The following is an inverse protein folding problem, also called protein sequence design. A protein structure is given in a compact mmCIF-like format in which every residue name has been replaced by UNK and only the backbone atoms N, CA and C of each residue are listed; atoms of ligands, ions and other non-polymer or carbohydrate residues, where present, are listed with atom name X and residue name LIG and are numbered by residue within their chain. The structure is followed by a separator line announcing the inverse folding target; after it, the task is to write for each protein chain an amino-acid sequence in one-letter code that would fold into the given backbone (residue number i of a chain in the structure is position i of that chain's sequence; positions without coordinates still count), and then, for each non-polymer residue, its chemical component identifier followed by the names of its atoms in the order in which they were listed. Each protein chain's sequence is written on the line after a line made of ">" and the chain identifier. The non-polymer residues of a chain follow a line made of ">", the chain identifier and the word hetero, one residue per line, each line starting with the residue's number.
data_IF_777936446985
#
_entry.id   IF_777936446985
#
_cell.length_a   1.000
_cell.length_b   1.000
_cell.length_c   1.000
_cell.angle_alpha   90.00
_cell.angle_beta   90.00
_cell.angle_gamma   90.00
#
_symmetry.space_group_name_H-M   'P 1'
#
loop_
_entity.id
_entity.type
_entity.pdbx_description
1 polymer ?
#
# COMPACT_ATOMS: atom_id res chain seq x y z
N UNK A 1 4.40 14.48 -11.09
CA UNK A 1 3.37 14.86 -10.08
C UNK A 1 4.02 16.04 -9.36
N UNK A 2 4.63 15.03 -7.91
CA UNK A 2 5.08 15.92 -7.19
C UNK A 2 5.94 16.57 -7.16
N UNK A 3 6.37 16.98 -8.31
CA UNK A 3 7.01 18.48 -8.54
C UNK A 3 6.34 19.40 -9.24
N UNK A 4 5.53 19.28 -9.82
CA UNK A 4 3.98 20.17 -10.56
C UNK A 4 3.10 20.54 -8.68
N UNK A 5 2.90 19.91 -8.23
CA UNK A 5 2.20 20.24 -7.24
C UNK A 5 3.33 21.27 -5.73
N UNK A 6 4.38 20.84 -5.66
CA UNK A 6 5.56 21.66 -4.97
C UNK A 6 5.58 22.96 -5.50
N UNK A 7 5.93 22.95 -6.86
CA UNK A 7 5.60 23.97 -7.54
C UNK A 7 4.55 25.09 -7.73
N UNK A 8 3.40 24.80 -7.62
CA UNK A 8 2.23 25.06 -7.40
C UNK A 8 1.80 25.96 -5.90
N UNK A 9 2.16 25.06 -4.92
CA UNK A 9 2.22 25.32 -3.42
C UNK A 9 3.11 26.25 -3.47
N UNK A 10 4.54 26.59 -3.48
CA UNK A 10 5.50 27.32 -3.45
C UNK A 10 4.78 28.54 -4.18
N UNK A 11 4.30 28.58 -5.38
CA UNK A 11 3.90 29.64 -5.97
C UNK A 11 2.48 30.37 -5.44
N UNK A 12 2.32 29.87 -4.74
CA UNK A 12 0.21 29.73 -3.89
C UNK A 12 -0.11 30.31 -4.82
N UNK A 13 -0.60 29.12 -5.41
CA UNK A 13 -1.75 28.91 -6.47
C UNK A 13 -2.69 28.66 -5.88
N UNK A 14 -3.99 29.25 -6.51
CA UNK A 14 -4.97 28.67 -5.85
C UNK A 14 -5.50 27.23 -5.83
N UNK A 15 -5.51 26.64 -5.05
CA UNK A 15 -5.86 25.08 -4.66
C UNK A 15 -6.50 25.19 -3.52
N UNK A 16 -7.99 24.44 -3.41
CA UNK A 16 -9.07 24.65 -2.25
C UNK A 16 -8.65 23.03 -1.99
N UNK A 17 -8.20 21.72 -2.68
CA UNK A 17 -8.36 20.66 -2.19
C UNK A 17 -7.13 19.93 -2.32
N UNK A 18 -6.11 19.11 -2.23
CA UNK A 18 -5.00 18.84 -1.67
C UNK A 18 -5.21 17.05 -1.57
N UNK A 19 -4.82 15.60 -2.28
CA UNK A 19 -4.57 15.01 -1.81
C UNK A 19 -3.30 14.78 -2.36
N UNK A 20 -2.39 13.66 -0.84
CA UNK A 20 -1.36 14.38 -0.54
C UNK A 20 -0.86 12.75 -1.59
N UNK A 21 -1.28 12.44 -1.98
CA UNK A 21 -0.59 11.09 -2.91
C UNK A 21 0.94 12.01 -3.97
N UNK A 22 1.41 11.27 -3.31
CA UNK A 22 3.07 11.14 -3.43
C UNK A 22 3.53 12.59 -3.56
N UNK A 23 2.99 13.17 -2.55
CA UNK A 23 3.62 14.67 -1.85
C UNK A 23 3.65 13.78 -0.79
N UNK A 24 4.52 13.81 -0.07
CA UNK A 24 5.31 14.09 1.41
C UNK A 24 3.85 14.71 2.29
N UNK A 25 3.28 14.40 3.09
CA UNK A 25 2.29 15.08 3.77
C UNK A 25 3.42 15.66 5.36
N UNK A 26 4.55 15.38 5.36
CA UNK A 26 5.37 15.61 6.18
C UNK A 26 5.91 17.05 5.51
N UNK A 27 6.47 17.14 4.77
CA UNK A 27 6.88 17.97 4.06
C UNK A 27 6.14 19.74 3.71
N UNK A 28 4.70 18.93 3.30
CA UNK A 28 3.56 19.52 3.17
C UNK A 28 3.49 21.30 4.84
N UNK A 29 3.76 19.80 5.47
CA UNK A 29 3.00 20.44 6.97
C UNK A 29 4.74 21.71 7.71
N UNK A 30 5.99 20.87 7.12
CA UNK A 30 7.37 21.83 7.53
C UNK A 30 6.93 22.87 6.49
N UNK A 31 6.89 22.62 5.05
CA UNK A 31 7.14 24.11 4.52
C UNK A 31 6.21 25.03 4.74
N UNK A 32 4.94 24.70 5.77
CA UNK A 32 3.43 25.65 5.82
C UNK A 32 2.53 25.88 4.78
N UNK A 33 2.35 25.02 3.91
CA UNK A 33 1.83 25.27 2.64
C UNK A 33 0.26 24.42 3.21
N UNK A 34 0.06 23.67 4.48
CA UNK A 34 -1.00 22.84 4.56
C UNK A 34 -2.04 23.67 6.18
N UNK A 35 -3.44 24.02 5.43
CA UNK A 35 -3.96 25.10 6.71
C UNK A 35 -4.42 23.94 8.03
N UNK A 36 -4.62 24.15 9.22
CA UNK A 36 -5.35 23.45 10.45
C UNK A 36 -6.53 23.16 10.29
N UNK A 37 -7.03 22.27 10.45
CA UNK A 37 -8.56 22.01 9.64
C UNK A 37 -9.26 22.10 10.86
N UNK A 38 -9.02 22.51 11.75
CA UNK A 38 -9.80 22.86 13.56
C UNK A 38 -9.57 24.31 13.94
N UNK A 39 -8.57 25.37 12.81
CA UNK A 39 -8.95 26.80 12.75
C UNK A 39 -10.31 27.25 12.74
N UNK A 40 -10.58 28.35 13.18
CA UNK A 40 -12.10 28.91 12.90
C UNK A 40 -13.35 27.45 13.06
N UNK A 41 -13.18 26.10 14.25
CA UNK A 41 -14.12 25.56 13.98
C UNK A 41 -14.45 24.72 12.68
N UNK A 42 -13.87 25.05 11.55
CA UNK A 42 -13.60 24.28 10.43
C UNK A 42 -14.35 22.74 10.01
N UNK A 43 -13.74 21.80 10.75
CA UNK A 43 -13.80 20.58 10.41
C UNK A 43 -15.43 19.91 11.35
N UNK A 44 -15.37 20.65 12.88
CA UNK A 44 -16.44 20.87 13.34
C UNK A 44 -17.87 21.14 12.74
N UNK A 45 -17.22 22.61 12.08
CA UNK A 45 -18.81 23.05 11.62
C UNK A 45 -19.40 22.41 10.58
N UNK A 46 -18.55 22.17 9.57
CA UNK A 46 -18.70 21.64 8.45
C UNK A 46 -18.25 19.95 7.66
N UNK A 47 -17.33 19.29 9.00
CA UNK A 47 -16.92 18.22 8.40
C UNK A 47 -17.03 17.00 9.56
N UNK A 48 -18.19 17.37 10.32
CA UNK A 48 -18.52 15.95 11.38
C UNK A 48 -18.66 14.63 10.52
N UNK A 49 -19.50 14.99 9.65
CA UNK A 49 -19.82 14.00 8.95
C UNK A 49 -18.63 12.85 8.62
N UNK A 50 -17.12 13.46 8.56
CA UNK A 50 -16.17 12.79 8.44
C UNK A 50 -15.61 12.22 9.27
N UNK A 51 -15.27 12.70 10.67
CA UNK A 51 -15.55 12.09 12.08
C UNK A 51 -16.11 10.76 12.27
N UNK A 52 -17.77 10.98 11.66
CA UNK A 52 -18.71 10.10 12.40
C UNK A 52 -18.36 8.95 11.11
N UNK A 53 -17.95 9.00 9.88
CA UNK A 53 -17.61 8.27 8.68
C UNK A 53 -16.42 7.15 9.51
N UNK A 54 -15.14 8.08 9.80
CA UNK A 54 -13.91 6.97 9.79
C UNK A 54 -13.26 6.96 11.10
N UNK A 55 -14.49 7.42 12.03
CA UNK A 55 -13.81 7.57 13.49
C UNK A 55 -12.61 8.19 13.88
N UNK A 56 -12.89 9.03 15.07
CA UNK A 56 -12.41 9.84 15.84
C UNK A 56 -10.53 9.81 15.74
N UNK A 57 -10.53 8.34 15.93
CA UNK A 57 -8.69 7.85 16.43
C UNK A 57 -7.96 7.73 14.92
N UNK A 58 -9.15 7.43 13.85
CA UNK A 58 -8.50 7.70 12.82
C UNK A 58 -8.10 9.07 12.22
N UNK A 59 -8.89 10.34 12.52
CA UNK A 59 -8.74 11.56 11.92
C UNK A 59 -7.28 12.02 12.92
N UNK A 60 -7.39 11.52 14.32
CA UNK A 60 -6.22 12.16 15.13
C UNK A 60 -5.17 11.11 14.87
N UNK A 61 -5.03 10.21 13.62
CA UNK A 61 -3.75 9.64 13.59
C UNK A 61 -3.35 10.78 12.06
N UNK A 62 -3.72 11.46 11.97
CA UNK A 62 -2.94 12.57 10.90
C UNK A 62 -2.96 13.76 11.60
N UNK A 63 -2.78 13.88 12.72
CA UNK A 63 -2.44 15.30 13.81
C UNK A 63 -1.00 15.13 13.39
N UNK A 64 0.10 16.35 13.30
CA UNK A 64 1.54 16.23 13.78
C UNK A 64 1.64 17.33 14.78
N UNK A 65 1.98 17.37 15.77
CA UNK A 65 2.53 17.94 17.09
C UNK A 65 1.34 18.32 17.66
N UNK A 66 -0.21 17.75 17.57
CA UNK A 66 -1.36 18.17 17.72
C UNK A 66 -2.42 18.50 16.88
N UNK A 67 -1.85 19.04 15.55
CA UNK A 67 -2.36 19.82 15.02
C UNK A 67 -2.72 19.43 13.90
N UNK A 68 -4.14 19.48 13.59
CA UNK A 68 -5.09 18.52 12.04
C UNK A 68 -5.00 18.95 10.96
N UNK A 69 -3.89 18.62 9.90
CA UNK A 69 -3.84 18.89 8.39
C UNK A 69 -4.11 18.80 7.63
N UNK A 70 -4.85 17.39 8.13
CA UNK A 70 -4.96 16.53 6.69
C UNK A 70 -6.44 15.88 7.65
N UNK A 71 -6.99 14.89 6.47
CA UNK A 71 -7.95 13.96 6.65
C UNK A 71 -7.25 12.23 5.97
N UNK A 72 -7.28 11.14 6.60
CA UNK A 72 -7.46 9.92 6.42
C UNK A 72 -8.35 9.47 5.07
N UNK A 73 -7.82 8.65 4.26
CA UNK A 73 -8.20 8.42 3.11
C UNK A 73 -9.69 7.39 3.79
N UNK A 74 -10.59 7.46 2.96
CA UNK A 74 -11.70 6.90 3.31
C UNK A 74 -11.64 5.60 2.19
N UNK A 75 -11.04 4.26 3.15
CA UNK A 75 -11.02 3.43 2.32
C UNK A 75 -10.84 2.26 3.44
N UNK A 76 -10.72 0.97 2.93
CA UNK A 76 -10.76 -0.37 3.55
C UNK A 76 -9.19 -0.01 3.90
N UNK A 77 -9.20 -0.02 5.29
CA UNK A 77 -7.85 0.33 5.57
C UNK A 77 -7.18 -0.99 6.41
N UNK A 78 -7.80 -1.93 6.43
CA UNK A 78 -7.04 -3.18 7.23
C UNK A 78 -7.41 -3.86 5.82
N UNK A 79 -5.93 -3.81 4.81
CA UNK A 79 -5.83 -4.53 3.93
C UNK A 79 -4.59 -6.23 4.01
N UNK A 80 -5.00 -6.79 3.17
CA UNK A 80 -4.46 -8.08 3.45
C UNK A 80 -2.73 -7.38 3.04
N UNK A 81 -1.98 -8.49 3.44
CA UNK A 81 -0.74 -7.98 3.32
C UNK A 81 0.24 -9.21 3.33
N UNK A 82 1.52 -9.11 2.13
CA UNK A 82 1.93 -10.50 2.50
C UNK A 82 1.24 -11.14 1.12
N UNK A 83 1.14 -10.43 -0.26
CA UNK A 83 0.21 -11.28 -0.64
C UNK A 83 1.11 -11.67 -2.32
N UNK A 84 0.82 -12.00 -2.75
CA UNK A 84 1.65 -13.02 -3.92
C UNK A 84 0.40 -13.26 -5.11
N UNK A 85 0.65 -12.85 -6.46
CA UNK A 85 -0.29 -13.24 -7.25
C UNK A 85 0.40 -14.55 -8.11
N UNK A 86 -0.16 -15.53 -8.24
CA UNK A 86 0.40 -16.92 -8.85
C UNK A 86 -0.66 -16.92 -10.07
N UNK A 87 0.14 -16.88 -11.47
CA UNK A 87 -0.87 -17.25 -12.41
C UNK A 87 -1.20 -18.63 -12.43
N UNK A 88 -2.59 -19.00 -12.52
CA UNK A 88 -3.42 -19.79 -11.89
C UNK A 88 -2.92 -21.57 -12.57
N UNK A 89 -2.36 -21.31 -13.88
CA UNK A 89 -2.67 -22.66 -14.92
C UNK A 89 -1.18 -22.94 -14.40
N UNK A 90 -0.38 -22.16 -13.89
CA UNK A 90 0.62 -23.22 -13.11
C UNK A 90 0.66 -24.13 -11.72
N UNK A 91 -0.04 -23.53 -11.03
CA UNK A 91 -0.67 -24.17 -9.68
C UNK A 91 -1.15 -25.65 -10.25
N UNK A 92 -2.81 -25.54 -11.52
CA UNK A 92 -3.38 -26.50 -11.70
C UNK A 92 -2.08 -27.40 -12.64
N UNK A 93 -0.43 -27.10 -12.90
CA UNK A 93 0.20 -27.46 -13.44
C UNK A 93 0.73 -28.41 -12.56
N UNK A 94 1.01 -27.91 -11.34
CA UNK A 94 1.53 -29.12 -10.21
C UNK A 94 0.52 -29.70 -9.21
N UNK A 95 -0.92 -29.85 -9.61
CA UNK A 95 -1.65 -30.29 -9.23
C UNK A 95 -2.00 -29.60 -7.51
N UNK A 96 -1.60 -28.27 -7.40
CA UNK A 96 -2.48 -27.48 -6.09
C UNK A 96 -3.64 -26.89 -6.37
N UNK A 97 -4.57 -27.63 -5.48
CA UNK A 97 -5.32 -27.39 -5.83
C UNK A 97 -5.76 -25.74 -4.42
N UNK A 98 -6.20 -24.98 -5.24
CA UNK A 98 -6.27 -23.81 -4.41
C UNK A 98 -7.88 -23.67 -4.20
N UNK A 99 -8.51 -23.22 -3.10
CA UNK A 99 -10.19 -22.95 -3.20
C UNK A 99 -9.99 -21.55 -3.94
N UNK A 100 -10.52 -22.04 -5.43
CA UNK A 100 -10.60 -20.95 -6.32
C UNK A 100 -11.57 -19.64 -6.03
N UNK A 101 -12.58 -20.52 -5.29
CA UNK A 101 -13.65 -19.60 -4.96
C UNK A 101 -13.57 -18.25 -3.90
N UNK A 102 -12.39 -18.49 -3.44
CA UNK A 102 -11.60 -17.48 -2.61
C UNK A 102 -10.84 -16.50 -3.13
N UNK A 103 -11.33 -15.22 -3.30
CA UNK A 103 -10.73 -13.87 -3.63
C UNK A 103 -9.27 -13.82 -3.51
N UNK A 104 -8.98 -14.20 -1.87
CA UNK A 104 -7.60 -14.27 -1.65
C UNK A 104 -7.82 -15.44 -0.90
N UNK A 105 -6.27 -16.87 -0.72
CA UNK A 105 -6.58 -17.66 -0.40
C UNK A 105 -5.33 -17.61 0.72
N UNK A 106 -5.54 -17.99 2.13
CA UNK A 106 -4.51 -17.56 3.28
C UNK A 106 -3.78 -18.82 3.39
N UNK A 107 -2.74 -18.61 3.54
CA UNK A 107 -1.44 -19.79 3.55
C UNK A 107 -0.47 -19.56 4.83
N UNK A 108 0.21 -20.02 4.80
CA UNK A 108 1.70 -19.71 5.68
C UNK A 108 2.79 -19.50 4.54
N UNK A 109 4.01 -18.60 5.10
CA UNK A 109 5.03 -18.33 4.43
C UNK A 109 5.98 -20.12 3.60
N UNK A 110 5.26 -21.18 5.06
CA UNK A 110 6.19 -22.28 4.14
C UNK A 110 5.44 -22.93 3.19
N UNK A 111 4.58 -22.83 3.57
CA UNK A 111 3.73 -23.72 2.29
C UNK A 111 3.68 -22.89 0.81
N UNK A 112 3.90 -21.02 1.08
CA UNK A 112 4.36 -20.52 -0.58
C UNK A 112 5.38 -20.18 -0.99
N UNK A 113 6.45 -21.37 0.05
CA UNK A 113 7.79 -21.57 -0.36
C UNK A 113 7.82 -23.48 -0.49
N UNK A 114 7.05 -23.93 -0.86
CA UNK A 114 6.86 -25.59 -0.79
C UNK A 114 5.96 -25.27 -2.45
N UNK A 115 5.32 -24.48 -2.96
CA UNK A 115 4.84 -24.15 -3.76
C UNK A 115 5.75 -23.30 -5.10
N UNK A 116 6.72 -22.33 -4.28
CA UNK A 116 7.71 -21.91 -5.59
C UNK A 116 8.59 -23.14 -5.84
N UNK A 117 8.90 -24.15 -4.79
CA UNK A 117 9.70 -25.15 -5.08
C UNK A 117 9.03 -26.12 -6.22
N UNK A 118 8.20 -26.56 -6.09
CA UNK A 118 6.94 -27.33 -7.09
C UNK A 118 7.07 -26.73 -8.28
N UNK A 119 7.00 -24.99 -8.62
CA UNK A 119 6.75 -24.51 -9.58
C UNK A 119 8.29 -24.32 -10.73
N UNK A 120 9.35 -24.42 -9.85
CA UNK A 120 10.75 -24.07 -9.81
C UNK A 120 11.29 -26.04 -10.92
N UNK A 121 10.82 -26.84 -10.17
CA UNK A 121 10.87 -28.18 -10.61
C UNK A 121 10.22 -28.69 -11.62
N UNK A 122 9.30 -27.71 -11.95
CA UNK A 122 7.88 -28.97 -13.16
C UNK A 122 8.14 -27.98 -14.35
N UNK A 123 9.12 -26.51 -13.99
CA UNK A 123 8.95 -24.91 -14.76
C UNK A 123 10.53 -24.49 -15.08
N UNK A 124 11.38 -25.15 -15.17
CA UNK A 124 12.96 -24.77 -14.43
C UNK A 124 13.33 -23.36 -15.79
N UNK A 125 12.86 -23.49 -16.64
CA UNK A 125 13.15 -22.65 -17.84
C UNK A 125 12.24 -20.60 -17.25
N UNK A 126 11.67 -20.59 -16.33
CA UNK A 126 10.65 -19.88 -16.10
C UNK A 126 11.34 -19.25 -14.54
N UNK A 127 11.31 -17.53 -14.95
CA UNK A 127 10.88 -17.10 -13.42
C UNK A 127 9.95 -17.47 -12.16
N UNK A 128 9.93 -18.10 -11.47
CA UNK A 128 8.75 -18.44 -10.23
C UNK A 128 8.44 -17.25 -9.78
N UNK A 129 9.31 -16.36 -9.11
CA UNK A 129 9.07 -15.05 -8.68
C UNK A 129 9.86 -13.89 -8.72
N UNK A 130 9.14 -12.58 -8.99
CA UNK A 130 9.79 -11.19 -8.76
C UNK A 130 9.66 -10.41 -7.88
N UNK A 131 10.17 -9.54 -6.98
CA UNK A 131 9.66 -8.81 -6.04
C UNK A 131 9.49 -7.49 -6.90
N UNK A 132 8.82 -6.72 -6.59
CA UNK A 132 8.43 -5.45 -7.22
C UNK A 132 9.14 -4.69 -6.51
N UNK A 133 10.25 -3.77 -7.65
CA UNK A 133 10.76 -2.71 -6.78
C UNK A 133 10.41 -1.88 -5.56
N UNK A 134 11.09 -1.32 -3.87
CA UNK A 134 10.72 -0.88 -3.38
C UNK A 134 9.78 -1.35 -2.04
N UNK A 135 8.91 -2.84 -2.67
CA UNK A 135 8.41 -3.51 -1.79
C UNK A 135 8.63 -4.50 -0.91
N UNK A 136 8.81 -4.52 0.20
CA UNK A 136 8.87 -5.66 1.48
C UNK A 136 7.26 -6.28 1.50
N UNK A 137 6.38 -5.48 1.04
CA UNK A 137 4.87 -6.13 1.58
C UNK A 137 4.46 -7.74 1.46
N UNK A 138 5.61 -8.22 1.02
CA UNK A 138 5.24 -9.93 0.66
C UNK A 138 5.27 -10.33 2.37
N UNK A 139 6.26 -9.75 2.98
CA UNK A 139 6.99 -10.57 3.85
C UNK A 139 6.95 -9.23 5.04
N UNK A 140 5.74 -8.35 5.36
CA UNK A 140 6.49 -7.56 5.85
C UNK A 140 4.92 -7.21 6.78
N UNK A 141 5.38 -7.53 7.94
CA UNK A 141 4.48 -7.11 9.01
C UNK A 141 5.33 -5.90 10.22
N UNK A 142 5.62 -4.94 9.17
CA UNK A 142 6.22 -3.57 9.85
C UNK A 142 5.48 -2.24 9.57
N UNK A 143 5.05 -1.41 10.64
CA UNK A 143 4.82 -0.14 10.71
C UNK A 143 5.93 1.14 10.27
N UNK A 144 5.55 1.24 9.38
CA UNK A 144 6.63 2.66 9.41
C UNK A 144 6.39 3.91 9.77
N UNK A 145 5.26 4.24 10.48
CA UNK A 145 5.18 5.35 10.50
C UNK A 145 4.84 6.50 10.29
N UNK A 146 4.44 6.19 9.20
CA UNK A 146 3.37 6.97 7.93
C UNK A 146 4.61 7.33 6.88
N UNK A 147 5.88 6.07 6.24
CA UNK A 147 7.06 6.57 5.65
C UNK A 147 7.72 6.30 5.70
N UNK A 148 8.71 6.56 7.03
CA UNK A 148 9.64 6.29 7.50
C UNK A 148 10.57 5.12 7.29
N UNK A 149 11.64 4.82 6.56
CA UNK A 149 12.27 3.87 6.22
C UNK A 149 13.16 3.07 7.13
N UNK A 150 13.64 4.46 8.07
CA UNK A 150 14.73 3.99 8.86
C UNK A 150 14.11 3.69 10.68
N UNK A 151 13.71 4.58 11.54
CA UNK A 151 12.50 4.34 12.40
C UNK A 151 11.43 3.50 12.08
N UNK A 152 11.05 2.31 12.30
CA UNK A 152 9.58 1.17 12.18
C UNK A 152 9.24 0.76 13.85
N UNK A 153 8.39 0.22 13.57
CA UNK A 153 7.56 -0.45 14.96
C UNK A 153 7.78 -1.68 14.03
N UNK A 154 8.20 -3.03 14.77
CA UNK A 154 7.60 -4.12 14.78
C UNK A 154 6.46 -5.24 14.73
N UNK A 155 6.38 -6.23 14.32
CA UNK A 155 5.58 -7.25 15.06
C UNK A 155 3.70 -6.29 14.77
N UNK A 156 3.40 -5.91 13.68
CA UNK A 156 2.27 -5.40 13.18
C UNK A 156 2.27 -4.01 14.01
N UNK A 157 3.06 -3.55 14.79
CA UNK A 157 3.20 -2.22 15.39
C UNK A 157 2.72 -2.47 17.02
N UNK A 158 2.70 -3.54 17.52
CA UNK A 158 2.04 -4.24 18.75
C UNK A 158 2.86 -3.70 20.08
N UNK A 159 3.88 -3.15 19.50
CA UNK A 159 5.16 -2.00 21.03
C UNK A 159 5.03 -1.23 19.96
N UNK A 160 5.64 0.04 21.07
CA UNK A 160 6.08 1.28 20.61
C UNK A 160 7.30 1.70 20.67
N UNK A 161 8.32 0.19 20.47
CA UNK A 161 9.87 0.62 20.98
C UNK A 161 9.98 0.21 18.73
N UNK A 162 10.86 1.76 18.53
CA UNK A 162 10.77 2.39 17.27
C UNK A 162 12.53 1.86 17.09
N UNK A 163 12.38 0.63 16.01
CA UNK A 163 14.17 0.09 15.74
C UNK A 163 14.50 0.89 14.34
N UNK A 164 15.65 0.65 14.37
CA UNK A 164 16.29 0.85 12.78
C UNK A 164 16.12 -0.10 11.78
N UNK A 165 15.17 -0.16 10.84
CA UNK A 165 14.65 -1.33 9.73
C UNK A 165 16.02 -1.92 9.75
N UNK A 166 17.01 -1.48 9.04
CA UNK A 166 18.35 -2.32 8.33
C UNK A 166 19.11 -2.55 9.27
N UNK A 167 19.01 -2.22 10.70
CA UNK A 167 19.53 -3.18 12.03
C UNK A 167 18.92 -4.02 12.38
N UNK A 168 17.52 -4.40 12.17
CA UNK A 168 17.30 -5.27 12.75
C UNK A 168 17.00 -6.99 12.16
N UNK A 169 16.58 -7.82 12.76
CA UNK A 169 17.00 -9.61 12.32
C UNK A 169 15.99 -9.19 11.76
N UNK A 170 15.17 -8.66 11.15
CA UNK A 170 13.88 -9.01 10.65
C UNK A 170 14.28 -8.01 9.24
N UNK A 171 14.86 -7.48 9.12
CA UNK A 171 15.67 -7.20 7.52
C UNK A 171 16.34 -8.41 7.24
N UNK A 172 17.10 -8.72 7.91
CA UNK A 172 18.87 -9.36 8.09
C UNK A 172 17.75 -10.98 7.18
N UNK A 173 16.96 -11.32 7.66
CA UNK A 173 16.26 -12.58 7.09
C UNK A 173 15.48 -12.52 6.52
N UNK A 174 14.91 -11.14 5.93
CA UNK A 174 14.14 -10.84 4.84
C UNK A 174 15.58 -11.02 3.47
N UNK A 175 16.23 -10.09 3.54
CA UNK A 175 17.55 -10.26 2.65
C UNK A 175 18.02 -11.64 2.81
N UNK A 176 18.24 -12.66 3.26
CA UNK A 176 18.59 -13.60 3.61
C UNK A 176 17.28 -14.63 2.53
N UNK A 177 16.31 -14.39 2.98
CA UNK A 177 15.21 -15.01 2.01
C UNK A 177 15.37 -14.41 0.81
N UNK A 178 15.53 -13.43 0.16
CA UNK A 178 15.68 -13.26 -0.95
C UNK A 178 16.95 -13.71 -1.32
N UNK A 179 18.17 -13.83 -0.93
CA UNK A 179 19.29 -14.37 -1.28
C UNK A 179 19.22 -15.88 -1.93
N UNK A 180 18.26 -16.62 -0.94
CA UNK A 180 17.87 -18.02 -0.85
C UNK A 180 17.37 -18.22 -2.05
N UNK A 181 16.25 -17.46 -2.44
CA UNK A 181 15.24 -17.38 -3.57
C UNK A 181 16.26 -17.50 -4.81
N UNK A 182 17.39 -16.17 -5.17
CA UNK A 182 18.22 -15.84 -6.01
C UNK A 182 18.94 -17.02 -6.49
N UNK A 183 19.15 -18.13 -5.29
CA UNK A 183 20.29 -18.93 -5.19
C UNK A 183 19.74 -20.19 -5.56
N UNK A 184 18.56 -20.28 -5.15
CA UNK A 184 17.79 -21.60 -5.65
C UNK A 184 17.08 -21.45 -7.26
N UNK A 185 17.46 -20.05 -7.77
CA UNK A 185 16.84 -19.59 -9.53
C UNK A 185 15.55 -19.42 -9.33
N UNK A 186 14.71 -18.85 -8.88
CA UNK A 186 13.69 -18.84 -8.73
C UNK A 186 13.65 -17.33 -9.22
N UNK A 187 14.14 -16.28 -8.77
CA UNK A 187 14.58 -15.23 -8.90
C UNK A 187 15.18 -14.89 -10.40
N UNK A 188 14.90 -14.64 -11.53
CA UNK A 188 15.73 -13.94 -12.76
C UNK A 188 17.53 -13.05 -12.38
N UNK A 189 18.81 -13.65 -12.88
CA UNK A 189 19.64 -12.99 -12.23
C UNK A 189 19.67 -11.47 -12.52
N UNK A 190 18.91 -11.38 -13.59
CA UNK A 190 18.73 -9.40 -14.32
C UNK A 190 17.33 -9.53 -13.30
N UNK A 191 16.42 -9.11 -12.75
CA UNK A 191 15.72 -8.82 -12.15
C UNK A 191 15.73 -7.91 -11.24
N UNK A 192 17.09 -7.35 -10.96
CA UNK A 192 17.85 -6.18 -10.32
C UNK A 192 17.62 -4.92 -11.42
N UNK A 193 17.56 -5.14 -12.51
CA UNK A 193 18.10 -4.16 -13.94
C UNK A 193 17.08 -4.34 -15.16
N UNK A 194 16.24 -5.65 -14.76
CA UNK A 194 14.85 -5.58 -15.86
C UNK A 194 14.38 -4.80 -15.50
N UNK A 195 13.53 -3.64 -16.33
CA UNK A 195 12.30 -2.75 -16.29
C UNK A 195 11.01 -3.26 -16.83
N UNK A 196 11.40 -4.28 -17.49
CA UNK A 196 10.01 -4.61 -17.76
C UNK A 196 8.93 -4.55 -17.02
N UNK A 197 7.56 -4.52 -16.78
CA UNK A 197 6.59 -4.36 -15.94
C UNK A 197 6.29 -6.25 -15.89
N UNK A 198 5.93 -6.48 -14.43
CA UNK A 198 5.75 -7.54 -13.84
C UNK A 198 4.22 -8.67 -14.73
N UNK A 199 3.31 -7.76 -14.61
CA UNK A 199 2.21 -7.82 -15.84
C UNK A 199 2.39 -8.26 -17.07
N UNK A 200 3.63 -7.62 -18.05
CA UNK A 200 3.74 -8.39 -19.75
C UNK A 200 5.00 -9.50 -19.27
N UNK A 201 5.00 -9.92 -18.07
CA UNK A 201 6.50 -10.82 -17.86
C UNK A 201 5.29 -11.62 -17.37
N UNK A 202 4.47 -11.47 -16.93
CA UNK A 202 3.49 -12.90 -16.88
C UNK A 202 2.84 -12.94 -18.06
N UNK A 203 2.01 -12.17 -18.47
CA UNK A 203 1.20 -12.43 -19.77
C UNK A 203 2.13 -13.05 -20.89
N UNK A 204 4.05 -13.17 -20.94
CA UNK A 204 4.35 -13.13 -21.90
C UNK A 204 4.65 -14.73 -21.49
N UNK A 205 4.22 -15.66 -20.47
CA UNK A 205 4.43 -16.56 -20.09
C UNK A 205 5.52 -16.73 -19.06
N UNK A 206 6.95 -15.75 -18.98
CA UNK A 206 8.33 -16.12 -18.64
C UNK A 206 8.29 -15.62 -17.31
N UNK A 207 7.34 -14.91 -16.36
CA UNK A 207 7.08 -15.31 -15.06
C UNK A 207 6.37 -15.59 -14.17
N UNK A 208 5.86 -16.62 -13.14
CA UNK A 208 5.03 -17.08 -12.77
C UNK A 208 4.20 -16.34 -11.59
N UNK A 209 4.72 -15.77 -10.65
CA UNK A 209 4.33 -14.34 -9.36
C UNK A 209 5.16 -13.82 -9.57
N UNK A 210 4.07 -12.94 -8.85
CA UNK A 210 4.84 -11.39 -7.96
C UNK A 210 4.23 -11.45 -6.42
N UNK A 211 4.99 -9.74 -6.24
CA UNK A 211 4.14 -9.64 -4.69
C UNK A 211 2.82 -8.38 -5.71
N UNK A 212 2.01 -8.06 -4.68
CA UNK A 212 0.61 -7.58 -5.02
C UNK A 212 -0.08 -7.19 -3.41
N UNK A 213 -1.00 -6.08 -3.53
CA UNK A 213 -1.60 -6.28 -2.10
C UNK A 213 -2.66 -6.76 -2.44
N UNK A 214 -3.11 -7.28 -0.70
CA UNK A 214 -4.67 -7.70 -0.56
C UNK A 214 -5.51 -6.95 -0.81
N UNK A 215 -6.70 -7.00 -1.44
CA UNK A 215 -8.00 -5.82 -1.70
C UNK A 215 -9.03 -6.32 -2.41
N UNK A 216 -10.43 -5.96 -1.77
CA UNK A 216 -11.39 -6.84 -2.68
C UNK A 216 -10.84 -6.52 -4.13
N UNK A 217 -11.51 -7.01 -4.85
CA UNK A 217 -11.67 -6.95 -6.40
C UNK A 217 -10.07 -7.55 -6.63
N UNK A 218 -9.12 -7.54 -6.20
CA UNK A 218 -7.69 -7.80 -6.06
C UNK A 218 -7.26 -8.77 -7.42
N UNK A 219 -7.90 -10.38 -7.40
CA UNK A 219 -8.23 -11.44 -8.45
C UNK A 219 -8.27 -10.96 -9.54
N UNK A 220 -9.70 -9.73 -9.63
CA UNK A 220 -10.05 -9.27 -11.35
C UNK A 220 -9.11 -8.12 -11.49
N UNK A 221 -8.78 -7.36 -10.77
CA UNK A 221 -7.49 -6.82 -11.14
C UNK A 221 -6.19 -6.72 -11.50
N UNK A 222 -6.26 -8.43 -11.03
CA UNK A 222 -4.18 -8.81 -11.46
C UNK A 222 -4.85 -9.98 -12.94
N UNK A 223 -5.74 -10.38 -12.63
CA UNK A 223 -6.71 -10.90 -13.98
C UNK A 223 -6.44 -9.97 -15.46
N UNK A 224 -6.92 -8.76 -15.11
CA UNK A 224 -6.96 -8.14 -16.29
C UNK A 224 -5.75 -7.28 -16.33
N UNK A 225 -4.52 -7.41 -15.51
CA UNK A 225 -3.41 -6.74 -15.87
C UNK A 225 -2.43 -7.28 -16.42
N UNK A 226 -2.68 -8.85 -16.34
CA UNK A 226 -1.83 -9.74 -16.65
C UNK A 226 -1.84 -10.44 -18.61
N UNK A 227 -3.85 -10.40 -18.19
CA UNK A 227 -4.34 -11.19 -18.86
C UNK A 227 -4.48 -12.85 -18.88
N UNK A 228 -3.77 -13.50 -17.77
CA UNK A 228 -4.11 -14.65 -17.32
C UNK A 228 -4.91 -14.81 -16.26
N UNK A 229 -5.47 -15.60 -15.96
CA UNK A 229 -6.06 -15.98 -14.38
C UNK A 229 -4.98 -16.46 -13.24
N UNK A 230 -5.48 -15.61 -12.32
CA UNK A 230 -4.56 -15.69 -10.80
C UNK A 230 -5.10 -15.70 -10.21
N UNK A 231 -4.36 -16.53 -9.06
CA UNK A 231 -4.63 -16.91 -7.46
C UNK A 231 -3.75 -15.82 -7.10
N UNK A 232 -4.78 -15.36 -5.35
CA UNK A 232 -3.96 -14.47 -4.73
C UNK A 232 -3.51 -15.44 -3.23
N UNK A 233 -2.21 -15.38 -3.24
CA UNK A 233 -2.10 -15.79 -1.63
C UNK A 233 -1.81 -15.01 -0.93
N UNK A 234 -2.10 -15.39 0.62
CA UNK A 234 -1.84 -13.78 1.54
C UNK A 234 -1.14 -15.10 2.87
N UNK A 235 -0.03 -14.45 2.93
CA UNK A 235 1.15 -14.57 4.15
C UNK A 235 0.94 -14.27 5.26
N UNK A 236 0.46 -12.75 5.45
CA UNK A 236 0.28 -12.24 6.49
C UNK A 236 -0.98 -11.78 7.02
N UNK A 237 -1.31 -11.62 8.42
CA UNK A 237 -2.52 -11.11 9.04
C UNK A 237 -3.19 -9.93 8.11
N UNK A 238 -4.11 -9.49 8.00
CA UNK A 238 -4.66 -8.41 7.79
C UNK A 238 -4.66 -7.04 9.11
N UNK A 239 -4.25 -6.07 8.72
CA UNK A 239 -3.49 -5.15 9.75
C UNK A 239 -4.06 -4.05 9.20
N UNK A 240 -3.91 -2.51 10.25
CA UNK A 240 -3.73 -0.91 10.36
C UNK A 240 -2.49 -1.10 10.78
N UNK A 241 -1.65 -0.20 10.09
CA UNK A 241 -0.87 0.46 10.06
C UNK A 241 -1.03 1.98 10.39
N UNK A 242 0.21 2.89 10.40
CA UNK A 242 -0.28 4.19 10.64
C UNK A 242 0.19 5.09 9.27
N UNK A 243 0.93 4.24 8.28
CA UNK A 243 0.30 3.96 6.71
C UNK A 243 -0.84 3.71 6.12
N UNK A 244 -1.40 2.84 6.88
CA UNK A 244 -2.59 2.77 6.06
C UNK A 244 -3.56 3.90 6.33
N UNK A 245 -3.50 4.95 7.34
CA UNK A 245 -4.38 5.97 7.50
C UNK A 245 -3.56 7.04 7.50
N UNK A 246 -2.56 7.20 7.48
CA UNK A 246 -2.10 8.77 7.05
C UNK A 246 -1.55 8.94 5.81
N UNK A 247 -0.83 7.71 4.88
CA UNK A 247 -0.28 8.16 3.73
C UNK A 247 -0.61 9.06 2.45
N UNK A 248 -2.37 9.03 2.59
CA UNK A 248 -2.67 9.36 1.87
C UNK A 248 -3.64 10.78 1.81
N UNK A 249 -3.79 11.92 3.16
CA UNK A 249 -4.15 12.36 3.74
C UNK A 249 -4.96 13.66 2.64
N UNK A 250 -6.16 13.73 2.68
CA UNK A 250 -6.78 15.24 2.22
C UNK A 250 -6.75 16.15 2.98
N UNK A 251 -6.21 16.96 2.26
CA UNK A 251 -5.63 18.22 3.01
C UNK A 251 -6.26 19.97 2.06
N UNK A 252 -6.31 20.36 3.04
CA UNK A 252 -7.13 22.04 2.31
C UNK A 252 -5.44 23.08 2.61
N UNK A 253 -4.59 23.35 1.19
CA UNK A 253 -4.26 24.37 1.53
C UNK A 253 -3.95 25.74 2.42
N UNK A 254 -2.89 26.42 2.50
CA UNK A 254 -3.08 27.81 2.88
C UNK A 254 -3.51 28.54 1.71
N UNK A 255 -3.12 28.29 0.64
CA UNK A 255 -3.51 29.43 -0.61
C UNK A 255 -5.12 29.12 -0.71
N UNK A 256 -5.58 27.88 -0.37
CA UNK A 256 -7.22 27.62 -0.21
C UNK A 256 -8.01 29.24 -0.53
N UNK A 257 -9.04 29.88 -1.50
CA UNK A 257 -9.91 30.68 -0.87
C UNK A 257 -11.11 30.09 -0.98
N UNK A 258 -11.59 29.34 -0.63
CA UNK A 258 -13.00 28.49 -0.23
C UNK A 258 -12.62 27.74 0.47
N UNK A 259 -12.19 27.73 2.16
CA UNK A 259 -11.95 26.24 2.81
C UNK A 259 -13.25 26.07 3.22
N UNK A 260 -14.46 26.90 3.27
CA UNK A 260 -15.74 26.27 4.04
C UNK A 260 -16.48 25.63 2.60
N UNK A 261 -16.32 26.01 1.86
CA UNK A 261 -16.87 25.14 0.28
C UNK A 261 -16.03 23.86 -0.03
N UNK A 262 -14.71 24.08 0.38
CA UNK A 262 -13.80 22.39 0.23
C UNK A 262 -13.83 21.50 1.62
N UNK A 263 -14.21 21.93 2.80
CA UNK A 263 -14.57 20.81 3.88
C UNK A 263 -16.04 20.03 3.52
N UNK A 264 -16.78 21.29 3.07
CA UNK A 264 -18.09 20.84 2.83
C UNK A 264 -18.22 19.46 1.71
N UNK A 265 -17.10 19.79 0.60
CA UNK A 265 -16.73 19.04 -0.60
C UNK A 265 -16.60 17.46 0.04
N UNK A 266 -15.65 17.79 0.42
CA UNK A 266 -14.61 16.38 1.38
C UNK A 266 -15.75 15.71 2.10
N UNK A 267 -16.81 16.68 3.00
CA UNK A 267 -17.54 15.50 3.88
C UNK A 267 -18.78 15.06 2.57
N UNK A 268 -19.29 15.45 1.83
CA UNK A 268 -19.98 15.18 0.98
C UNK A 268 -19.10 13.47 0.49
N UNK A 269 -17.97 13.63 0.16
CA UNK A 269 -17.18 12.71 -0.46
C UNK A 269 -16.88 11.48 0.94
N UNK A 270 -17.28 11.46 1.86
CA UNK A 270 -16.76 10.68 3.13
C UNK A 270 -18.68 10.05 3.81
N UNK A 271 -19.48 11.14 3.17
CA UNK A 271 -20.47 10.56 3.66
C UNK A 271 -21.68 9.95 2.69
N UNK A 272 -21.31 10.35 1.61
CA UNK A 272 -22.28 10.36 0.28
C UNK A 272 -21.93 9.19 -0.72
N UNK A 273 -22.50 7.91 -0.44
CA UNK A 273 -22.46 6.72 -1.22
C UNK A 273 -22.26 7.10 -2.97
N UNK A 274 -23.15 8.01 -3.47
CA UNK A 274 -23.00 8.24 -4.53
C UNK A 274 -21.91 8.60 -5.23
N UNK A 275 -21.54 9.68 -4.60
CA UNK A 275 -20.30 10.61 -4.96
C UNK A 275 -19.01 9.75 -4.68
N UNK A 276 -18.87 8.88 -3.47
CA UNK A 276 -17.72 7.77 -2.99
C UNK A 276 -17.41 6.54 -4.38
N UNK A 277 -18.34 6.37 -4.88
CA UNK A 277 -18.35 5.63 -5.74
C UNK A 277 -18.29 5.83 -7.25
N UNK A 278 -18.27 6.81 -7.48
CA UNK A 278 -17.81 7.81 -9.02
C UNK A 278 -16.68 7.57 -9.40
#
# INVERSE_FOLDING_TARGET
>A
FNQNTTLALSANEEIDVLACVGFPYATGIQQGYLSDLEENDLIQTYGQGIIDAVGQENVDACRVNGVLYGLPSNRDIAQGRGCAAIATEYLDGIGYEANTDDEIVKISLDELNDIYAQLHEKYPDKEVYRPTTGSMSQFSNVDSLGGNVFGVLLDYGQNLDVVNLFESDFYKDYCARLYDYNQKGYISADASTDTTAVGELVKAGTLMSYTTGGKPGIKAQETTLTGRDMTIFQTLDDYISSTSVASMPWTIPISAQHKEAAMKFLNECYTNADIANL
#
